data_IF_333061161381
#
_entry.id   IF_333061161381
#
_cell.length_a   1.000
_cell.length_b   1.000
_cell.length_c   1.000
_cell.angle_alpha   90.00
_cell.angle_beta   90.00
_cell.angle_gamma   90.00
#
_symmetry.space_group_name_H-M   'P 1'
#
loop_
_entity.id
_entity.type
_entity.pdbx_description
1 polymer ?
#
# COMPACT_ATOMS: atom_id res chain seq x y z
N UNK A 1 2.55 0.45 -1.13
CA UNK A 1 1.52 1.41 -1.52
C UNK A 1 0.56 0.79 -2.53
N UNK A 2 -0.45 1.56 -2.92
CA UNK A 2 -1.43 1.07 -3.88
C UNK A 2 -2.75 0.74 -3.19
N UNK A 3 -2.65 0.15 -2.00
CA UNK A 3 -3.84 -0.22 -1.24
C UNK A 3 -3.69 0.18 0.23
N UNK A 4 -3.85 1.44 0.53
CA UNK A 4 -3.73 1.96 1.92
C UNK A 4 -2.38 1.61 2.54
N UNK A 5 -1.31 1.93 1.82
CA UNK A 5 0.03 1.64 2.31
C UNK A 5 0.17 0.16 2.65
N UNK A 6 -0.41 -0.69 1.80
CA UNK A 6 -0.34 -2.13 2.02
C UNK A 6 1.02 -2.67 1.59
N UNK A 7 2.08 -2.17 2.21
CA UNK A 7 3.43 -2.61 1.88
C UNK A 7 4.07 -1.69 0.85
N UNK A 8 3.79 -1.95 -0.42
CA UNK A 8 4.35 -1.13 -1.49
C UNK A 8 3.31 -0.15 -2.03
#
# INVERSE_FOLDING_TARGET
WWVPEAKD
#
